data_IF_679260531310
#
_entry.id   IF_679260531310
#
_cell.length_a   1.000
_cell.length_b   1.000
_cell.length_c   1.000
_cell.angle_alpha   90.00
_cell.angle_beta   90.00
_cell.angle_gamma   90.00
#
_symmetry.space_group_name_H-M   'P 1'
#
loop_
_entity.id
_entity.type
_entity.pdbx_description
1 polymer ?
#
# COMPACT_ATOMS: atom_id res chain seq x y z
N UNK A 1 -48.72 -8.65 55.15
CA UNK A 1 -47.94 -7.60 55.00
C UNK A 1 -46.93 -7.65 53.84
N UNK A 2 -46.86 -6.84 52.94
CA UNK A 2 -46.12 -7.20 51.21
C UNK A 2 -44.91 -7.56 51.39
N UNK A 3 -45.06 -8.33 50.20
CA UNK A 3 -43.76 -8.27 49.28
C UNK A 3 -44.14 -8.66 47.95
N UNK A 4 -43.54 -7.86 46.91
CA UNK A 4 -43.85 -7.98 45.59
C UNK A 4 -42.69 -9.27 44.45
N UNK A 5 -42.91 -9.65 43.49
CA UNK A 5 -42.15 -10.10 42.84
C UNK A 5 -42.87 -11.76 41.98
N UNK A 6 -42.56 -11.88 40.91
CA UNK A 6 -42.08 -11.19 39.52
C UNK A 6 -43.01 -11.70 38.58
N UNK A 7 -42.95 -10.60 37.35
CA UNK A 7 -42.96 -11.43 36.07
C UNK A 7 -42.52 -12.38 34.64
N UNK A 8 -43.48 -12.84 34.05
CA UNK A 8 -43.46 -12.88 32.63
C UNK A 8 -42.70 -13.98 31.76
N UNK A 9 -42.75 -15.41 32.07
CA UNK A 9 -42.63 -16.13 30.49
C UNK A 9 -43.87 -16.30 29.73
N UNK A 10 -44.14 -16.91 29.04
CA UNK A 10 -43.77 -17.05 27.90
C UNK A 10 -44.19 -17.56 26.56
N UNK A 11 -43.91 -17.70 25.23
CA UNK A 11 -44.38 -18.62 24.09
C UNK A 11 -45.82 -18.70 23.41
N UNK A 12 -45.37 -17.85 22.50
CA UNK A 12 -45.80 -18.70 21.06
C UNK A 12 -47.53 -18.98 19.95
N UNK A 13 -47.90 -18.64 19.16
CA UNK A 13 -48.14 -19.06 18.14
C UNK A 13 -49.28 -19.63 17.33
N UNK A 14 -49.62 -19.04 16.31
CA UNK A 14 -51.07 -19.78 15.33
C UNK A 14 -52.04 -18.93 14.74
N UNK A 15 -51.72 -18.70 13.91
CA UNK A 15 -52.80 -19.48 12.30
C UNK A 15 -54.04 -19.59 12.09
N UNK A 16 -54.94 -19.18 11.66
CA UNK A 16 -54.58 -18.43 9.96
C UNK A 16 -55.87 -18.19 8.84
N UNK A 17 -55.48 -17.57 7.76
CA UNK A 17 -56.43 -17.44 6.52
C UNK A 17 -57.62 -16.52 6.66
N UNK A 18 -57.80 -15.75 5.56
CA UNK A 18 -58.30 -15.78 4.33
C UNK A 18 -57.72 -14.89 3.58
N UNK A 19 -57.41 -14.78 1.89
CA UNK A 19 -57.62 -14.09 1.02
C UNK A 19 -59.24 -13.68 0.60
N UNK A 20 -59.71 -12.51 -0.80
CA UNK A 20 -59.35 -12.77 -2.10
C UNK A 20 -58.41 -11.54 -3.04
N UNK A 21 -58.15 -11.76 -4.17
CA UNK A 21 -57.71 -11.31 -5.32
C UNK A 21 -58.33 -10.02 -5.35
N UNK A 22 -57.07 -8.98 -6.37
CA UNK A 22 -57.12 -8.37 -7.46
C UNK A 22 -56.00 -8.04 -8.08
N UNK A 23 -55.92 -8.35 -9.64
CA UNK A 23 -54.73 -8.79 -10.61
C UNK A 23 -54.38 -7.49 -10.95
N UNK A 24 -53.62 -6.53 -10.66
CA UNK A 24 -52.71 -5.03 -11.51
C UNK A 24 -51.06 -5.66 -11.50
N UNK A 25 -50.91 -6.30 -13.06
CA UNK A 25 -49.68 -6.06 -13.53
C UNK A 25 -49.25 -4.94 -13.98
N UNK A 26 -48.53 -4.38 -13.71
CA UNK A 26 -47.73 -3.17 -13.78
C UNK A 26 -46.25 -2.90 -13.87
N UNK A 27 -45.72 -2.90 -14.81
CA UNK A 27 -44.07 -3.22 -14.55
C UNK A 27 -43.65 -2.05 -14.39
N UNK A 28 -42.26 -2.26 -13.37
CA UNK A 28 -41.80 -1.33 -13.05
C UNK A 28 -41.26 -0.45 -14.02
N UNK A 29 -41.25 0.95 -13.68
CA UNK A 29 -40.37 2.00 -14.58
C UNK A 29 -39.54 2.84 -14.44
N UNK A 30 -38.65 2.24 -15.79
CA UNK A 30 -37.13 2.69 -16.02
C UNK A 30 -36.68 3.95 -16.05
N UNK A 31 -37.52 4.89 -15.72
CA UNK A 31 -36.97 5.96 -15.96
C UNK A 31 -36.58 6.34 -14.61
N UNK A 32 -36.89 6.24 -13.28
CA UNK A 32 -35.98 6.96 -12.32
C UNK A 32 -34.93 6.41 -11.99
N UNK A 33 -34.15 5.41 -12.82
CA UNK A 33 -32.78 5.11 -12.58
C UNK A 33 -31.73 5.89 -13.32
N UNK A 34 -31.97 6.76 -14.69
CA UNK A 34 -31.40 7.39 -15.22
C UNK A 34 -31.39 9.17 -14.72
N UNK A 35 -32.60 9.16 -14.07
CA UNK A 35 -32.50 10.41 -13.43
C UNK A 35 -31.46 9.91 -12.06
N UNK A 36 -31.24 9.37 -11.46
CA UNK A 36 -30.28 8.85 -10.22
C UNK A 36 -28.97 9.29 -10.30
N UNK A 37 -28.77 8.38 -11.55
CA UNK A 37 -27.42 8.15 -12.15
C UNK A 37 -27.05 9.60 -12.61
N UNK A 38 -28.11 10.17 -13.59
CA UNK A 38 -27.15 11.94 -13.65
C UNK A 38 -27.36 12.30 -12.85
N UNK A 39 -28.58 12.66 -11.40
CA UNK A 39 -27.92 13.58 -10.11
C UNK A 39 -26.45 13.19 -9.32
N UNK A 40 -26.30 11.55 -8.95
CA UNK A 40 -25.27 11.59 -8.89
C UNK A 40 -23.48 11.84 -9.47
N UNK A 41 -23.69 11.61 -10.43
CA UNK A 41 -22.73 12.19 -11.36
C UNK A 41 -22.36 13.38 -11.07
N UNK A 42 -23.52 14.83 -10.97
CA UNK A 42 -23.41 15.57 -11.14
C UNK A 42 -22.77 15.95 -9.89
N UNK A 43 -23.24 15.79 -8.48
CA UNK A 43 -23.00 15.41 -7.42
C UNK A 43 -21.62 15.06 -7.05
N UNK A 44 -21.11 13.87 -7.89
CA UNK A 44 -19.46 13.44 -7.51
C UNK A 44 -18.57 14.76 -8.41
N UNK A 45 -18.91 15.11 -9.42
CA UNK A 45 -18.35 16.39 -9.88
C UNK A 45 -18.06 17.30 -9.17
N UNK A 46 -19.21 18.66 -8.79
CA UNK A 46 -19.20 19.24 -7.94
C UNK A 46 -18.37 18.84 -6.31
N UNK A 47 -18.38 17.38 -5.61
CA UNK A 47 -17.31 17.62 -4.79
C UNK A 47 -15.82 17.65 -5.10
N UNK A 48 -16.04 17.09 -6.34
CA UNK A 48 -14.21 17.01 -6.93
C UNK A 48 -14.08 18.44 -7.36
N UNK A 49 -14.19 19.38 -7.88
CA UNK A 49 -14.56 20.90 -7.85
C UNK A 49 -14.20 21.69 -6.86
N UNK A 50 -14.94 21.24 -6.02
CA UNK A 50 -14.56 21.73 -4.24
C UNK A 50 -13.10 21.60 -3.85
N UNK A 51 -13.10 19.83 -3.93
CA UNK A 51 -11.55 19.85 -3.88
C UNK A 51 -10.47 20.43 -4.29
N UNK A 52 -10.58 20.32 -5.29
CA UNK A 52 -9.47 20.82 -6.40
C UNK A 52 -9.49 22.55 -6.09
N UNK A 53 -10.37 23.21 -5.85
CA UNK A 53 -10.70 24.89 -5.04
C UNK A 53 -9.66 25.01 -3.62
N UNK A 54 -10.27 23.93 -2.97
CA UNK A 54 -9.26 24.12 -1.78
C UNK A 54 -8.23 23.58 -1.89
N UNK A 55 -7.77 22.76 -2.47
CA UNK A 55 -6.31 22.74 -2.74
C UNK A 55 -5.37 23.62 -3.73
N UNK A 56 -5.98 24.14 -5.09
CA UNK A 56 -5.42 25.65 -5.29
C UNK A 56 -5.61 26.91 -4.17
N UNK A 57 -6.24 26.50 -2.99
CA UNK A 57 -6.44 28.00 -1.95
C UNK A 57 -5.53 27.46 -0.74
N UNK A 58 -5.04 26.44 -0.80
CA UNK A 58 -4.14 25.77 0.31
C UNK A 58 -2.98 26.00 -0.23
N UNK A 59 -2.57 26.11 -1.36
CA UNK A 59 -0.83 25.87 -2.33
C UNK A 59 -0.55 27.41 -2.73
N UNK A 60 -1.35 28.36 -2.45
CA UNK A 60 -1.23 29.45 -2.62
C UNK A 60 -0.14 30.32 -2.08
N UNK A 61 0.94 30.68 -3.28
CA UNK A 61 2.32 30.99 -2.87
C UNK A 61 2.99 30.40 -2.70
N UNK A 62 2.88 29.00 -2.37
CA UNK A 62 4.07 27.79 -2.18
C UNK A 62 4.75 27.72 -3.49
N UNK A 63 5.78 27.01 -3.52
CA UNK A 63 6.90 26.98 -4.62
C UNK A 63 6.48 25.54 -5.34
N UNK A 64 6.44 25.22 -6.55
CA UNK A 64 6.32 24.34 -7.57
C UNK A 64 6.56 23.03 -6.74
N UNK A 65 7.72 22.81 -6.20
CA UNK A 65 9.08 22.16 -5.71
C UNK A 65 8.04 21.81 -3.94
N UNK A 66 7.47 22.57 -3.51
CA UNK A 66 7.20 22.29 -1.99
C UNK A 66 5.51 21.70 -2.32
N UNK A 67 4.81 22.10 -3.68
CA UNK A 67 3.42 21.54 -3.96
C UNK A 67 3.73 20.17 -4.42
N UNK A 68 4.86 19.76 -5.41
CA UNK A 68 4.64 18.64 -5.19
C UNK A 68 5.38 17.73 -3.83
N UNK A 69 5.77 17.72 -3.65
CA UNK A 69 6.83 17.50 -2.04
C UNK A 69 5.33 16.99 -1.09
N UNK A 70 4.18 18.04 -0.71
CA UNK A 70 2.97 18.40 -0.11
C UNK A 70 2.05 18.03 -0.18
N UNK A 71 1.40 17.96 -1.70
CA UNK A 71 0.58 17.46 -2.08
C UNK A 71 -0.12 15.99 -1.95
N UNK A 72 -1.20 15.53 -1.29
CA UNK A 72 -1.50 14.73 -0.76
C UNK A 72 -2.24 14.14 -1.76
N UNK A 73 -3.21 14.81 -2.60
CA UNK A 73 -4.11 14.95 -3.42
C UNK A 73 -4.20 14.47 -4.68
N UNK A 74 -4.51 13.30 -5.32
CA UNK A 74 -4.25 12.51 -6.77
C UNK A 74 -5.38 13.10 -7.55
N UNK A 75 -4.63 12.33 -8.91
CA UNK A 75 -6.04 12.51 -9.80
C UNK A 75 -6.23 14.04 -10.76
N UNK A 76 -7.81 14.40 -10.33
CA UNK A 76 -8.09 15.79 -10.79
C UNK A 76 -7.63 17.15 -9.94
N UNK A 77 -7.05 16.70 -8.78
CA UNK A 77 -6.11 17.80 -7.76
C UNK A 77 -5.41 17.47 -8.11
N UNK A 78 -4.00 16.89 -8.45
CA UNK A 78 -2.65 17.01 -8.72
C UNK A 78 -2.87 18.02 -10.12
N UNK A 79 -3.82 17.39 -11.16
CA UNK A 79 -3.79 17.76 -12.48
C UNK A 79 -4.24 18.96 -12.50
N UNK A 80 -4.91 19.62 -11.69
CA UNK A 80 -5.30 21.40 -11.48
C UNK A 80 -4.03 21.97 -10.46
N UNK A 81 -3.26 21.27 -9.79
CA UNK A 81 -1.39 21.91 -8.93
C UNK A 81 -0.99 22.13 -10.25
N UNK A 82 -0.71 21.52 -11.44
CA UNK A 82 0.14 20.95 -12.65
C UNK A 82 -0.08 22.17 -13.25
N UNK A 83 -1.64 22.45 -13.60
CA UNK A 83 -1.42 23.29 -14.85
C UNK A 83 -1.45 25.06 -13.91
N UNK A 84 -2.12 25.14 -12.83
CA UNK A 84 -1.78 26.13 -11.93
C UNK A 84 -0.63 26.92 -11.77
N UNK A 85 0.51 25.56 -11.66
CA UNK A 85 1.97 26.38 -10.58
C UNK A 85 2.85 25.90 -11.48
N UNK A 86 2.85 24.56 -12.68
CA UNK A 86 3.67 24.52 -13.54
C UNK A 86 4.31 23.58 -12.82
N UNK A 87 3.76 22.84 -12.19
CA UNK A 87 4.62 21.43 -11.75
C UNK A 87 5.19 20.35 -12.77
N UNK A 88 6.43 20.25 -12.42
CA UNK A 88 7.36 19.32 -13.35
C UNK A 88 7.98 18.44 -12.21
N UNK A 89 7.54 17.04 -12.58
CA UNK A 89 8.17 16.15 -11.86
C UNK A 89 7.47 14.94 -12.98
N UNK A 90 8.88 13.91 -13.13
CA UNK A 90 9.00 12.89 -13.54
C UNK A 90 8.07 11.90 -13.35
N UNK A 91 6.86 11.02 -14.40
CA UNK A 91 6.23 10.43 -14.31
C UNK A 91 6.44 8.76 -14.69
N UNK A 92 5.69 7.55 -14.14
CA UNK A 92 6.07 6.41 -14.55
C UNK A 92 7.05 5.84 -13.85
N UNK A 93 7.67 4.80 -14.57
CA UNK A 93 8.53 3.96 -13.67
C UNK A 93 9.40 4.78 -12.68
N UNK A 94 9.60 4.29 -11.04
CA UNK A 94 10.95 4.58 -11.00
C UNK A 94 12.34 3.86 -11.37
N UNK A 95 13.66 4.97 -11.67
CA UNK A 95 14.68 4.46 -11.73
C UNK A 95 15.43 4.21 -10.25
N UNK A 96 16.23 2.99 -10.33
CA UNK A 96 17.42 2.32 -9.61
C UNK A 96 17.65 3.58 -8.18
N UNK A 97 18.16 4.41 -8.74
CA UNK A 97 18.61 5.49 -7.39
C UNK A 97 17.46 5.94 -7.10
N UNK A 98 16.33 6.38 -7.54
CA UNK A 98 15.14 6.71 -6.88
C UNK A 98 14.03 5.17 -5.83
N UNK A 99 14.47 4.68 -6.26
CA UNK A 99 14.31 3.32 -5.56
C UNK A 99 14.87 2.92 -4.59
N UNK A 100 16.24 3.13 -4.26
CA UNK A 100 17.01 3.26 -3.45
C UNK A 100 17.09 4.78 -2.47
N UNK A 101 17.11 5.95 -2.99
CA UNK A 101 16.63 7.18 -1.42
C UNK A 101 15.46 6.71 -1.17
N UNK A 102 14.43 6.03 -1.72
CA UNK A 102 12.95 6.19 -0.85
C UNK A 102 13.13 4.64 0.33
N UNK A 103 13.69 3.09 -0.56
CA UNK A 103 13.94 2.48 0.68
C UNK A 103 14.76 2.57 1.66
N UNK A 104 15.89 3.40 1.71
CA UNK A 104 16.63 4.04 2.54
C UNK A 104 16.20 5.09 3.50
N UNK A 105 14.84 5.57 2.93
CA UNK A 105 14.08 6.89 3.96
C UNK A 105 12.69 5.79 4.90
N UNK A 106 12.61 4.93 4.27
CA UNK A 106 11.81 3.91 5.09
C UNK A 106 12.73 3.40 5.87
N UNK A 107 13.87 2.83 5.53
CA UNK A 107 15.09 2.32 6.72
C UNK A 107 15.44 3.28 7.60
N UNK A 108 15.27 4.69 7.32
CA UNK A 108 15.21 5.38 8.60
C UNK A 108 14.48 5.89 8.98
N UNK A 109 13.21 5.55 8.45
CA UNK A 109 12.02 6.11 9.40
C UNK A 109 11.58 4.82 10.25
N UNK A 110 12.13 3.82 9.99
CA UNK A 110 12.11 2.78 10.95
C UNK A 110 12.78 2.56 12.18
N UNK A 111 14.21 3.10 12.07
CA UNK A 111 15.32 3.09 13.14
C UNK A 111 14.79 4.03 13.76
N UNK A 112 14.13 5.41 13.05
CA UNK A 112 14.00 6.49 13.92
C UNK A 112 12.99 6.33 14.79
N UNK A 113 11.96 5.49 14.58
CA UNK A 113 10.42 5.37 15.48
C UNK A 113 10.31 3.89 15.83
N UNK A 114 11.68 3.07 16.50
CA UNK A 114 12.14 2.13 16.53
C UNK A 114 10.75 1.20 16.08
N UNK A 115 10.30 1.20 15.16
CA UNK A 115 8.77 0.31 14.41
C UNK A 115 10.03 -0.96 13.79
N UNK A 116 9.28 -2.02 13.67
CA UNK A 116 9.54 -3.37 12.70
C UNK A 116 8.55 -3.41 11.74
N UNK A 117 8.76 -4.58 10.64
CA UNK A 117 8.39 -5.00 9.21
C UNK A 117 6.53 -4.86 9.88
N UNK A 118 6.18 -5.73 10.77
CA UNK A 118 5.33 -5.97 11.07
C UNK A 118 3.78 -4.33 11.37
N UNK A 119 4.74 -3.54 12.31
CA UNK A 119 4.58 -2.26 12.87
C UNK A 119 4.28 -1.42 11.42
N UNK A 120 5.40 -1.76 10.22
CA UNK A 120 4.99 -1.38 8.96
C UNK A 120 4.24 -1.36 8.19
N UNK A 121 3.67 -2.72 8.42
CA UNK A 121 2.81 -3.41 7.50
C UNK A 121 0.91 -2.34 8.01
N UNK A 122 1.32 -2.77 9.12
CA UNK A 122 0.08 -1.79 10.18
C UNK A 122 0.07 -0.43 8.98
N UNK A 123 0.66 0.44 9.61
CA UNK A 123 0.89 1.52 9.29
C UNK A 123 0.59 1.72 7.86
N UNK A 124 0.96 0.75 6.67
CA UNK A 124 0.75 0.95 5.45
C UNK A 124 -0.54 0.69 4.95
N UNK A 125 -1.35 -0.34 5.83
CA UNK A 125 -2.51 -1.54 5.15
C UNK A 125 -3.20 -1.74 6.44
N UNK A 126 -2.91 -1.30 7.55
CA UNK A 126 -3.98 -1.62 8.43
C UNK A 126 -4.85 -0.52 8.97
N UNK A 127 -5.59 -1.08 9.73
CA UNK A 127 -6.65 0.42 10.47
C UNK A 127 -6.52 1.68 10.13
N UNK A 128 -7.27 2.67 9.12
CA UNK A 128 -6.70 3.44 9.15
C UNK A 128 -7.27 4.98 10.63
N UNK A 129 -6.77 4.89 11.53
CA UNK A 129 -6.46 5.50 12.85
C UNK A 129 -5.38 6.93 12.54
N UNK A 130 -6.10 7.68 13.76
CA UNK A 130 -5.12 8.84 13.48
C UNK A 130 -3.57 8.77 13.06
N UNK A 131 -2.91 7.98 14.11
CA UNK A 131 -1.80 7.19 14.68
C UNK A 131 -0.96 6.73 12.63
N UNK A 132 -1.67 5.71 12.50
CA UNK A 132 -1.20 5.39 11.44
C UNK A 132 -1.51 6.56 10.29
N UNK A 133 -2.27 7.41 9.95
CA UNK A 133 -2.26 8.00 9.17
C UNK A 133 -1.21 9.37 9.13
N UNK A 134 -0.95 9.76 10.08
CA UNK A 134 0.31 10.71 10.46
C UNK A 134 1.29 9.82 10.66
N UNK A 135 1.36 8.87 10.77
CA UNK A 135 2.86 7.64 10.52
C UNK A 135 3.40 7.90 8.91
N UNK A 136 2.13 7.43 8.21
CA UNK A 136 2.24 7.28 6.73
C UNK A 136 2.29 8.59 6.29
N UNK A 137 1.52 9.50 6.65
CA UNK A 137 1.81 10.81 6.00
C UNK A 137 3.28 11.49 6.30
N UNK A 138 3.94 11.12 7.14
CA UNK A 138 5.59 11.63 7.93
C UNK A 138 6.51 10.62 6.85
N UNK A 139 6.31 9.53 6.75
CA UNK A 139 6.92 8.80 6.03
C UNK A 139 7.30 8.95 4.22
N UNK A 140 5.76 9.55 3.95
CA UNK A 140 6.03 9.41 2.65
C UNK A 140 6.41 11.24 2.23
N UNK A 141 6.04 12.14 3.31
CA UNK A 141 6.69 13.53 3.30
C UNK A 141 8.38 13.71 3.19
N UNK A 142 9.09 12.49 4.00
CA UNK A 142 10.63 12.52 4.23
C UNK A 142 10.84 11.66 2.88
N UNK A 143 10.24 10.83 2.34
CA UNK A 143 11.04 9.86 1.42
C UNK A 143 10.74 11.48 -0.21
N UNK A 144 9.83 11.87 -0.03
CA UNK A 144 9.14 12.98 -1.40
C UNK A 144 10.15 14.19 -1.10
N UNK A 145 11.08 14.12 0.38
CA UNK A 145 11.66 15.49 0.35
C UNK A 145 13.20 14.92 -0.04
N UNK A 146 13.53 13.56 0.28
CA UNK A 146 15.04 12.66 -0.03
C UNK A 146 15.02 12.53 -1.81
N UNK A 147 13.78 12.80 -2.20
CA UNK A 147 13.56 12.66 -3.97
C UNK A 147 14.12 14.12 -4.30
N UNK A 148 13.74 15.51 -3.45
CA UNK A 148 13.99 16.89 -4.04
C UNK A 148 12.53 17.10 -4.72
N UNK A 149 11.24 16.50 -4.08
CA UNK A 149 10.57 16.76 -5.34
C UNK A 149 10.32 16.35 -6.83
N UNK A 150 11.36 15.57 -7.25
CA UNK A 150 11.90 14.91 -8.92
C UNK A 150 10.38 14.02 -8.59
N UNK A 151 9.70 13.93 -7.96
CA UNK A 151 8.52 12.72 -8.03
C UNK A 151 6.99 13.56 -7.11
N UNK A 152 5.94 13.74 -7.05
CA UNK A 152 5.41 13.57 -6.47
C UNK A 152 4.73 12.61 -5.51
N UNK A 153 4.50 13.32 -4.20
CA UNK A 153 3.74 12.66 -2.64
C UNK A 153 2.75 11.61 -3.61
N UNK A 154 1.57 11.27 -3.56
CA UNK A 154 0.76 10.15 -4.47
C UNK A 154 1.71 8.95 -5.13
N UNK A 155 2.19 9.38 -5.98
CA UNK A 155 3.31 8.44 -6.26
C UNK A 155 4.27 7.86 -5.91
N UNK A 156 4.75 8.80 -5.15
CA UNK A 156 6.05 7.81 -3.72
C UNK A 156 5.67 7.42 -2.70
N UNK A 157 3.84 7.49 -2.56
CA UNK A 157 2.84 6.43 -1.36
C UNK A 157 2.55 5.34 -2.30
N UNK A 158 2.41 5.47 -3.34
CA UNK A 158 1.88 4.57 -4.36
C UNK A 158 3.12 3.70 -4.35
N UNK A 159 4.16 3.92 -4.46
CA UNK A 159 5.53 3.25 -4.67
C UNK A 159 5.90 2.22 -3.74
N UNK A 160 6.19 2.87 -2.41
CA UNK A 160 6.35 2.34 -0.92
C UNK A 160 4.93 1.56 -0.81
N UNK A 161 3.70 1.81 -1.13
CA UNK A 161 2.84 0.73 -0.42
C UNK A 161 3.19 -0.50 -1.71
N UNK A 162 3.38 -0.47 -2.89
CA UNK A 162 3.88 -1.45 -3.81
C UNK A 162 4.73 -2.34 -3.40
N UNK A 163 5.96 -1.38 -3.31
CA UNK A 163 6.86 -1.96 -2.58
C UNK A 163 7.31 -2.96 -1.12
N UNK A 164 6.38 -2.59 -0.30
CA UNK A 164 6.29 -2.87 1.14
C UNK A 164 4.99 -3.83 1.33
N UNK A 165 4.26 -4.11 -0.17
CA UNK A 165 3.43 -5.26 -0.06
C UNK A 165 4.17 -6.53 0.01
N UNK A 166 3.23 -7.31 1.38
CA UNK A 166 3.69 -8.64 1.85
C UNK A 166 4.42 -9.19 0.57
N UNK A 167 5.42 -10.37 1.31
CA UNK A 167 6.64 -10.98 0.57
C UNK A 167 6.69 -10.10 -0.99
N UNK A 168 6.88 -8.97 -1.11
CA UNK A 168 7.85 -8.15 -1.95
C UNK A 168 8.78 -7.80 -1.42
N UNK A 169 9.51 -7.13 -0.25
CA UNK A 169 10.68 -6.57 0.42
C UNK A 169 10.95 -7.07 1.51
N UNK A 170 11.90 -7.33 1.02
CA UNK A 170 12.95 -8.08 2.13
C UNK A 170 14.32 -7.51 2.34
N UNK A 171 14.65 -6.51 1.19
CA UNK A 171 16.21 -5.93 1.01
C UNK A 171 16.95 -6.56 0.95
N UNK A 172 18.43 -6.28 1.38
CA UNK A 172 19.72 -7.05 1.22
C UNK A 172 19.97 -8.33 1.86
N UNK A 173 20.18 -9.45 1.41
CA UNK A 173 20.21 -10.52 1.75
C UNK A 173 21.65 -10.37 3.03
N UNK A 174 20.93 -10.53 4.49
CA UNK A 174 22.01 -10.47 5.98
C UNK A 174 22.92 -11.94 5.52
N UNK A 175 23.82 -11.70 6.70
CA UNK A 175 25.07 -12.71 6.42
C UNK A 175 23.96 -14.21 7.72
N UNK A 176 22.82 -13.66 8.16
CA UNK A 176 22.27 -14.98 8.50
C UNK A 176 21.17 -15.67 7.73
N UNK A 177 20.35 -14.74 7.52
CA UNK A 177 19.15 -15.15 6.08
C UNK A 177 20.43 -15.91 5.15
N UNK A 178 21.49 -15.86 4.75
CA UNK A 178 22.21 -16.59 3.87
C UNK A 178 22.66 -17.91 4.63
N UNK A 179 23.20 -17.61 5.86
CA UNK A 179 23.44 -19.01 6.78
C UNK A 179 22.27 -19.82 6.62
N UNK A 180 21.22 -19.32 7.13
CA UNK A 180 19.85 -20.29 7.06
C UNK A 180 19.52 -20.57 5.93
N UNK A 181 19.19 -20.09 4.51
CA UNK A 181 19.39 -20.51 3.48
C UNK A 181 20.48 -21.61 3.05
N UNK A 182 21.56 -21.41 3.61
CA UNK A 182 22.82 -22.45 3.18
C UNK A 182 22.26 -23.80 4.31
N UNK A 183 22.01 -23.68 5.05
CA UNK A 183 21.51 -25.03 5.90
C UNK A 183 19.97 -25.56 5.53
N UNK A 184 19.46 -24.83 5.68
CA UNK A 184 18.02 -24.97 4.71
C UNK A 184 18.30 -26.02 3.33
N UNK A 185 19.27 -25.05 2.49
CA UNK A 185 19.39 -26.35 1.19
C UNK A 185 20.32 -27.34 0.91
N UNK A 186 20.87 -27.35 2.35
CA UNK A 186 21.86 -28.54 2.56
C UNK A 186 20.57 -29.75 3.15
N UNK A 187 19.74 -29.48 4.34
CA UNK A 187 18.93 -30.17 4.69
C UNK A 187 17.53 -30.67 3.88
N UNK A 188 17.27 -30.12 2.89
CA UNK A 188 15.80 -29.77 2.22
C UNK A 188 16.17 -29.62 0.79
N UNK A 189 16.89 -29.53 0.43
CA UNK A 189 17.84 -29.76 -1.46
C UNK A 189 17.08 -28.47 -1.62
N UNK A 190 16.41 -28.83 -3.08
CA UNK A 190 15.71 -27.17 -3.92
C UNK A 190 13.85 -27.62 -3.71
N UNK A 191 13.39 -27.63 -2.27
CA UNK A 191 12.83 -27.80 -2.08
C UNK A 191 12.12 -26.34 -1.32
N UNK A 192 12.03 -25.13 -2.56
CA UNK A 192 12.26 -23.70 -2.17
C UNK A 192 10.64 -23.55 -1.65
N UNK A 193 9.66 -24.05 -1.18
CA UNK A 193 8.31 -23.37 -0.11
C UNK A 193 8.60 -23.94 1.17
N UNK A 194 9.75 -24.90 1.02
CA UNK A 194 10.14 -25.58 2.48
C UNK A 194 11.10 -24.56 3.33
N UNK A 195 12.20 -24.38 1.79
CA UNK A 195 13.34 -23.30 2.48
C UNK A 195 12.76 -22.27 2.65
N UNK A 196 11.68 -21.44 1.77
CA UNK A 196 11.43 -19.77 1.96
C UNK A 196 10.41 -19.55 3.39
N UNK A 197 9.92 -20.95 3.68
CA UNK A 197 9.45 -20.54 5.42
C UNK A 197 10.48 -20.62 6.36
N UNK A 198 11.94 -21.58 6.49
CA UNK A 198 12.62 -21.45 7.16
C UNK A 198 13.32 -20.07 7.28
N UNK A 199 13.63 -19.52 5.92
CA UNK A 199 14.81 -18.31 5.43
C UNK A 199 13.39 -17.17 5.71
N UNK A 200 12.42 -17.36 6.21
CA UNK A 200 11.30 -16.27 5.87
C UNK A 200 11.59 -15.19 4.59
N UNK A 201 11.71 -16.05 3.68
CA UNK A 201 12.14 -15.25 2.51
C UNK A 201 10.70 -15.97 1.26
N UNK A 202 10.63 -15.52 -0.01
CA UNK A 202 10.10 -16.41 -1.12
C UNK A 202 11.00 -17.55 -1.60
N UNK A 203 9.79 -18.41 -2.12
CA UNK A 203 10.70 -19.57 -2.47
C UNK A 203 11.82 -19.21 -3.95
N UNK A 204 11.52 -18.26 -4.74
CA UNK A 204 11.96 -17.95 -5.73
C UNK A 204 13.42 -16.50 -5.60
N UNK A 205 13.35 -15.99 -4.07
CA UNK A 205 14.30 -15.16 -4.10
C UNK A 205 15.12 -16.11 -3.57
N UNK A 206 15.38 -17.00 -2.46
CA UNK A 206 15.75 -18.23 -2.16
C UNK A 206 16.70 -19.03 -3.29
N UNK A 207 15.75 -19.28 -3.84
CA UNK A 207 16.54 -19.92 -5.41
C UNK A 207 17.55 -19.23 -6.23
N UNK A 208 16.97 -17.85 -6.05
CA UNK A 208 17.93 -16.89 -7.13
C UNK A 208 18.99 -16.43 -6.34
N UNK A 209 19.04 -16.35 -4.84
CA UNK A 209 20.10 -15.90 -4.10
C UNK A 209 20.95 -17.56 -3.94
N UNK A 210 20.58 -18.73 -4.08
CA UNK A 210 21.44 -19.65 -3.91
C UNK A 210 22.08 -20.16 -5.50
N UNK A 211 21.75 -19.88 -6.56
CA UNK A 211 22.64 -20.10 -7.73
C UNK A 211 23.42 -18.55 -7.70
N UNK A 212 23.42 -17.29 -7.27
CA UNK A 212 24.10 -16.60 -6.97
C UNK A 212 25.09 -16.76 -6.13
N UNK A 213 25.06 -17.66 -5.16
CA UNK A 213 26.52 -17.82 -4.26
C UNK A 213 26.89 -19.07 -4.99
N UNK A 214 26.31 -20.30 -5.65
CA UNK A 214 27.19 -21.04 -6.23
C UNK A 214 27.86 -20.63 -7.67
N UNK A 215 27.50 -19.20 -7.99
CA UNK A 215 27.99 -18.36 -9.36
C UNK A 215 29.77 -17.97 -8.91
N UNK A 216 29.47 -17.28 -7.31
CA UNK A 216 30.11 -17.10 -6.60
C UNK A 216 31.78 -17.68 -6.23
N UNK A 217 31.30 -18.84 -5.75
CA UNK A 217 31.98 -20.30 -5.36
C UNK A 217 32.92 -20.52 -6.42
N UNK A 218 32.11 -20.77 -7.44
CA UNK A 218 32.68 -21.36 -8.86
C UNK A 218 33.65 -20.09 -9.37
N UNK A 219 33.40 -18.95 -8.92
CA UNK A 219 34.00 -17.74 -9.61
C UNK A 219 35.57 -17.66 -9.23
N UNK A 220 35.72 -18.61 -7.16
CA UNK A 220 36.79 -18.42 -6.51
C UNK A 220 37.74 -19.12 -6.63
N UNK A 221 36.65 -20.46 -7.57
CA UNK A 221 37.48 -21.94 -7.75
C UNK A 221 38.63 -21.80 -8.78
N UNK A 222 38.39 -20.53 -9.91
CA UNK A 222 39.38 -20.41 -10.72
C UNK A 222 40.92 -19.66 -10.89
N UNK A 223 42.14 -20.67 -10.09
CA UNK A 223 43.28 -19.84 -9.96
C UNK A 223 44.18 -19.36 -11.01
N UNK A 224 44.29 -17.67 -10.72
CA UNK A 224 45.15 -17.52 -11.94
C UNK A 224 45.77 -18.12 -12.29
N UNK A 225 46.66 -18.43 -13.20
CA UNK A 225 47.58 -19.18 -14.01
C UNK A 225 48.06 -18.43 -15.23
N UNK A 226 48.78 -17.59 -14.36
CA UNK A 226 49.68 -16.61 -15.85
C UNK A 226 51.17 -16.92 -14.43
N UNK A 227 52.05 -17.35 -14.79
CA UNK A 227 53.07 -18.08 -16.11
C UNK A 227 54.63 -17.02 -15.31
N UNK A 228 55.18 -17.89 -14.74
CA UNK A 228 56.09 -18.83 -15.41
C UNK A 228 57.06 -18.10 -16.28
N UNK A 229 58.28 -17.61 -15.92
CA UNK A 229 59.73 -17.53 -16.14
C UNK A 229 60.13 -16.76 -16.78
#
# INVERSE_FOLDING_TARGET
MSSEGEVEAGVEAGSASAQPEDSGSEAPPKKKAKTAKKVEKRDSSARQERAVAAALAKYRGWSARDIVINNVGYGAILQALKKEYGLEYKEGRFSEEEADAVRDQVDRYMKKMRIDADQLDIILYGPRTKENREAMSELVLDATTALNGTRPNPAVREFIQRQYREGTHQGAWSKEEVRILTAAVQKLGNRWTEIADEVGRSGEDCRSKWELIKLQETRAEVPNKTGTS
#
